data_IF_417296639243
#
_entry.id   IF_417296639243
#
_cell.length_a   1.000
_cell.length_b   1.000
_cell.length_c   1.000
_cell.angle_alpha   90.00
_cell.angle_beta   90.00
_cell.angle_gamma   90.00
#
_symmetry.space_group_name_H-M   'P 1'
#
loop_
_entity.id
_entity.type
_entity.pdbx_description
1 polymer ?
#
# COMPACT_ATOMS: atom_id res chain seq x y z
N UNK A 1 6.31 -0.46 25.13
CA UNK A 1 7.08 -0.80 23.38
C UNK A 1 6.92 0.07 22.38
N UNK A 2 7.74 0.06 21.72
CA UNK A 2 7.82 1.42 20.66
C UNK A 2 7.30 0.33 19.37
N UNK A 3 6.22 0.58 18.68
CA UNK A 3 5.90 -0.39 17.56
C UNK A 3 6.80 -0.05 16.39
N UNK A 4 7.44 -0.97 15.71
CA UNK A 4 8.55 -0.89 14.74
C UNK A 4 7.49 -0.31 13.63
N UNK A 5 7.88 0.95 12.53
CA UNK A 5 7.48 1.22 11.34
C UNK A 5 8.01 0.20 10.85
N UNK A 6 7.08 0.23 10.01
CA UNK A 6 6.96 -0.64 8.52
C UNK A 6 7.55 -0.24 7.43
N UNK A 7 8.98 -0.56 7.14
CA UNK A 7 9.84 0.27 6.04
C UNK A 7 8.95 -0.32 4.38
N UNK A 8 9.02 0.91 3.54
CA UNK A 8 8.54 0.93 2.43
C UNK A 8 8.72 -0.01 1.43
N UNK A 9 10.16 -0.83 1.34
CA UNK A 9 10.23 -2.37 0.93
C UNK A 9 9.13 -3.38 1.14
N UNK A 10 8.60 -3.18 2.38
CA UNK A 10 7.95 -4.48 3.43
C UNK A 10 6.60 -3.91 2.48
N UNK A 11 6.30 -2.68 2.73
CA UNK A 11 5.00 -1.83 2.46
C UNK A 11 4.47 -2.67 1.46
N UNK A 12 5.01 -2.48 0.35
CA UNK A 12 5.39 -2.51 -1.61
C UNK A 12 5.13 -4.33 -1.33
N UNK A 13 5.98 -4.76 -0.55
CA UNK A 13 5.72 -6.20 -1.17
C UNK A 13 4.44 -6.71 -0.28
N UNK A 14 3.89 -6.53 0.81
CA UNK A 14 2.70 -6.68 0.83
C UNK A 14 1.54 -6.49 -0.05
N UNK A 15 2.07 -5.07 -0.01
CA UNK A 15 0.52 -4.42 -1.38
C UNK A 15 0.61 -4.97 -2.34
N UNK A 16 1.88 -5.77 -3.26
CA UNK A 16 1.68 -6.89 -4.49
C UNK A 16 0.71 -8.12 -3.98
N UNK A 17 0.78 -8.45 -2.72
CA UNK A 17 0.12 -9.63 -2.18
C UNK A 17 -1.19 -9.36 -2.53
N UNK A 18 -1.89 -8.33 -1.34
CA UNK A 18 -3.04 -7.89 -1.72
C UNK A 18 -3.39 -7.97 -2.58
N UNK A 19 -3.06 -6.76 -3.76
CA UNK A 19 -3.36 -6.24 -4.49
C UNK A 19 -3.57 -7.40 -5.68
N UNK A 20 -2.59 -8.44 -5.52
CA UNK A 20 -3.00 -9.54 -6.72
C UNK A 20 -4.15 -10.13 -6.23
N UNK A 21 -4.36 -10.53 -4.95
CA UNK A 21 -5.75 -11.29 -4.58
C UNK A 21 -7.05 -10.25 -4.82
N UNK A 22 -7.13 -8.90 -4.55
CA UNK A 22 -8.06 -7.86 -5.37
C UNK A 22 -8.28 -7.90 -6.69
N UNK A 23 -7.35 -7.95 -7.83
CA UNK A 23 -7.39 -7.89 -9.03
C UNK A 23 -8.01 -9.10 -9.54
N UNK A 24 -7.52 -10.21 -9.15
CA UNK A 24 -8.69 -12.08 -9.28
C UNK A 24 -10.15 -11.22 -8.82
N UNK A 25 -10.13 -10.92 -7.64
CA UNK A 25 -11.85 -10.92 -7.50
C UNK A 25 -12.69 -10.00 -7.70
N UNK A 26 -11.72 -8.66 -8.70
CA UNK A 26 -12.64 -7.70 -8.70
C UNK A 26 -12.47 -7.71 -10.43
N UNK A 27 -11.60 -8.23 -10.98
CA UNK A 27 -11.33 -8.42 -12.30
C UNK A 27 -10.58 -7.33 -13.13
N UNK A 28 -9.80 -6.79 -11.91
CA UNK A 28 -8.63 -5.75 -12.63
C UNK A 28 -8.29 -6.33 -13.72
N UNK A 29 -7.54 -5.38 -14.63
CA UNK A 29 -7.15 -5.50 -15.66
C UNK A 29 -5.53 -5.80 -15.21
N UNK A 30 -5.00 -6.51 -16.12
CA UNK A 30 -3.23 -6.75 -15.92
C UNK A 30 -2.51 -5.29 -16.22
N UNK A 31 -2.02 -4.71 -15.57
CA UNK A 31 -1.12 -3.14 -15.61
C UNK A 31 -2.12 -1.89 -15.32
N UNK A 32 -3.19 -2.41 -14.98
CA UNK A 32 -3.93 -0.99 -14.44
C UNK A 32 -3.13 0.11 -13.60
N UNK A 33 -2.42 0.86 -14.11
CA UNK A 33 -1.76 2.02 -13.13
C UNK A 33 -2.87 2.67 -12.50
N UNK A 34 -3.94 2.78 -12.84
CA UNK A 34 -4.78 3.92 -12.06
C UNK A 34 -5.56 3.33 -11.01
N UNK A 35 -5.98 2.10 -10.94
CA UNK A 35 -6.56 0.97 -9.96
C UNK A 35 -5.34 0.75 -9.06
N UNK A 36 -4.48 0.62 -9.82
CA UNK A 36 -2.98 0.28 -8.83
C UNK A 36 -2.36 1.37 -8.08
N UNK A 37 -2.48 2.62 -7.94
CA UNK A 37 -2.17 3.97 -7.32
C UNK A 37 -3.64 4.33 -6.46
N UNK A 38 -5.24 3.70 -6.58
CA UNK A 38 -5.90 4.01 -5.78
C UNK A 38 -5.82 3.19 -4.78
N UNK A 39 -5.81 1.26 -4.72
CA UNK A 39 -5.16 0.99 -4.31
C UNK A 39 -4.22 0.89 -3.42
N UNK A 40 -2.67 1.43 -3.46
CA UNK A 40 -2.15 1.77 -2.67
C UNK A 40 -2.40 3.38 -1.91
N UNK A 41 -2.97 4.40 -2.50
CA UNK A 41 -3.30 5.31 -1.74
C UNK A 41 -4.04 4.16 -0.33
N UNK A 42 -4.93 3.50 -0.63
CA UNK A 42 -6.38 3.36 0.28
C UNK A 42 -5.22 2.84 1.28
N UNK A 43 -3.88 1.56 0.97
CA UNK A 43 -3.48 0.89 1.81
C UNK A 43 -2.90 1.68 2.51
N UNK A 44 -1.95 2.65 2.39
CA UNK A 44 -0.91 3.67 3.07
C UNK A 44 -1.66 4.28 3.75
N UNK A 45 -3.42 5.38 3.76
CA UNK A 45 -3.86 5.34 4.86
C UNK A 45 -4.14 4.06 5.40
N UNK A 46 -4.65 3.10 5.51
CA UNK A 46 -4.69 2.47 6.56
C UNK A 46 -3.90 2.21 7.35
N UNK A 47 -2.74 1.88 6.61
CA UNK A 47 -1.33 1.54 7.49
C UNK A 47 -1.07 2.94 8.45
N UNK A 48 -1.35 4.37 7.86
CA UNK A 48 -0.93 5.48 8.94
C UNK A 48 -1.92 5.47 10.09
N UNK A 49 -3.55 4.67 9.60
CA UNK A 49 -4.44 4.82 10.97
C UNK A 49 -4.07 3.57 12.08
N UNK A 50 -3.43 2.82 11.65
CA UNK A 50 -3.26 1.57 12.27
C UNK A 50 -2.25 1.96 12.97
N UNK A 51 -1.35 3.12 12.90
CA UNK A 51 0.25 2.88 13.58
C UNK A 51 1.09 2.57 12.91
N UNK A 52 1.28 1.75 11.85
CA UNK A 52 2.32 1.12 11.15
C UNK A 52 3.20 1.72 10.47
N UNK A 53 2.42 2.86 10.51
CA UNK A 53 3.72 4.01 9.27
C UNK A 53 3.35 5.07 10.14
N UNK A 54 4.12 6.11 10.09
CA UNK A 54 4.05 7.48 10.87
C UNK A 54 3.58 8.32 9.37
N UNK A 55 2.94 9.30 9.62
CA UNK A 55 2.77 10.89 8.88
C UNK A 55 4.25 11.48 8.03
N UNK A 56 4.88 10.66 8.31
CA UNK A 56 6.06 11.28 7.15
C UNK A 56 5.96 10.37 6.24
N UNK A 57 6.25 9.49 6.58
CA UNK A 57 6.27 7.53 5.72
C UNK A 57 5.21 7.87 4.63
N UNK A 58 3.74 8.38 5.12
CA UNK A 58 2.51 8.41 4.47
C UNK A 58 3.03 9.42 3.06
N UNK A 59 3.11 10.68 3.94
CA UNK A 59 3.48 11.85 3.02
C UNK A 59 4.66 11.29 2.21
N UNK A 60 5.69 10.72 2.44
CA UNK A 60 6.61 10.81 1.73
C UNK A 60 6.85 9.54 0.47
N UNK A 61 6.14 8.30 1.14
CA UNK A 61 5.84 7.29 0.40
C UNK A 61 5.08 7.97 -0.81
N UNK A 62 5.15 8.14 -2.44
CA UNK A 62 5.13 8.52 -3.10
C UNK A 62 4.69 7.43 -3.82
N UNK A 63 3.62 7.18 -5.04
CA UNK A 63 3.11 5.95 -5.83
C UNK A 63 4.39 5.83 -6.49
N UNK A 64 4.69 3.91 -5.91
CA UNK A 64 5.92 3.39 -6.40
C UNK A 64 5.96 2.95 -7.85
N UNK A 65 4.74 3.12 -8.48
CA UNK A 65 3.80 2.90 -9.73
C UNK A 65 3.88 3.90 -10.91
#
# INVERSE_FOLDING_TARGET
MAKRSMTKPEAIKLFRFIYKIKAIENGYRRGDVVAKRTEWNNYTDALCKDGLITTNQYVDWHQPF
#
